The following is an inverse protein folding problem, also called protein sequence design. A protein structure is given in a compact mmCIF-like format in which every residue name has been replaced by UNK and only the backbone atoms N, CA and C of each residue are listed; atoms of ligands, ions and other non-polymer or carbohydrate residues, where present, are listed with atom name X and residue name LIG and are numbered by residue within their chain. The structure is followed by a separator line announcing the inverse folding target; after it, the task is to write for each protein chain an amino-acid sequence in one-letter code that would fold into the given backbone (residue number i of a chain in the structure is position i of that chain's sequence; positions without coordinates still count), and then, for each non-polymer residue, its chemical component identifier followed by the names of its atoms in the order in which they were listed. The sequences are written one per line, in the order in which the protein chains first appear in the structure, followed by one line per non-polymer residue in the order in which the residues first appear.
data_IF_092833419162
#
_entry.id   IF_092833419162
#
_cell.length_a   1.000
_cell.length_b   1.000
_cell.length_c   1.000
_cell.angle_alpha   90.00
_cell.angle_beta   90.00
_cell.angle_gamma   90.00
#
_symmetry.space_group_name_H-M   'P 1'
#
loop_
_entity.id
_entity.type
_entity.pdbx_description
1 polymer ?
#
# COMPACT_ATOMS: atom_id res chain seq x y z
N UNK A 1 15.69 5.93 12.21
CA UNK A 1 15.17 7.13 12.03
C UNK A 1 15.32 8.39 12.81
N UNK A 2 15.46 9.39 12.01
CA UNK A 2 16.07 10.80 12.24
C UNK A 2 14.80 11.54 12.84
N UNK A 3 15.05 12.53 13.12
CA UNK A 3 14.14 13.79 14.66
C UNK A 3 13.04 13.65 13.79
N UNK A 4 13.39 14.32 12.44
CA UNK A 4 11.94 14.63 11.92
C UNK A 4 11.16 13.79 11.22
N UNK A 5 11.65 12.47 10.97
CA UNK A 5 10.90 11.18 10.74
C UNK A 5 10.02 10.80 11.79
N UNK A 6 10.16 11.09 13.29
CA UNK A 6 9.67 10.66 14.60
C UNK A 6 8.92 12.31 14.76
N UNK A 7 9.10 13.07 14.26
CA UNK A 7 8.15 14.29 14.72
C UNK A 7 6.96 14.05 13.96
N UNK A 8 6.91 13.31 12.62
CA UNK A 8 6.04 12.98 11.87
C UNK A 8 4.93 12.07 11.96
N UNK A 9 5.83 10.98 12.85
CA UNK A 9 5.21 10.10 13.05
C UNK A 9 4.04 10.29 14.48
N UNK A 10 4.53 11.02 15.51
CA UNK A 10 3.88 11.59 16.55
C UNK A 10 2.78 12.49 16.43
N UNK A 11 3.00 13.28 15.36
CA UNK A 11 1.69 14.23 14.55
C UNK A 11 0.41 13.54 13.73
N UNK A 12 0.78 12.46 13.08
CA UNK A 12 -0.04 11.43 12.76
C UNK A 12 -0.89 10.37 13.53
N UNK A 13 -0.35 10.46 15.23
CA UNK A 13 -0.94 9.37 15.83
C UNK A 13 -2.46 9.84 16.15
N UNK A 14 -3.24 8.67 16.69
CA UNK A 14 -4.72 8.90 17.03
C UNK A 14 -4.98 10.28 17.66
N UNK A 15 -4.14 10.00 18.72
CA UNK A 15 -4.26 11.67 20.13
C UNK A 15 -3.93 13.06 19.76
N UNK A 16 -3.65 13.05 18.25
CA UNK A 16 -3.02 14.03 17.59
C UNK A 16 -4.56 14.81 16.65
N UNK A 17 -4.55 16.61 17.44
CA UNK A 17 -5.56 17.04 16.69
C UNK A 17 -5.41 17.16 14.72
N UNK A 18 -6.45 17.35 13.96
CA UNK A 18 -6.25 17.24 12.90
C UNK A 18 -5.80 18.60 12.18
N UNK A 19 -5.58 19.85 13.26
CA UNK A 19 -4.55 21.07 12.80
C UNK A 19 -3.31 20.62 12.78
N UNK A 20 -2.71 19.67 14.02
CA UNK A 20 -1.53 19.11 14.16
C UNK A 20 -0.91 18.02 12.61
N UNK A 21 -2.52 17.18 12.16
CA UNK A 21 -2.05 16.56 11.46
C UNK A 21 -1.54 17.03 10.28
N UNK A 22 -2.04 18.35 9.59
CA UNK A 22 -1.93 19.38 8.82
C UNK A 22 -0.47 19.33 9.01
N UNK A 23 -0.17 19.99 10.39
CA UNK A 23 1.09 20.41 10.10
C UNK A 23 2.44 19.42 9.94
N UNK A 24 2.13 18.07 9.82
CA UNK A 24 2.81 16.87 9.76
C UNK A 24 2.51 16.51 8.08
N UNK A 25 1.72 17.23 7.11
CA UNK A 25 1.74 16.82 5.92
C UNK A 25 2.81 17.80 5.26
N UNK A 26 2.57 18.88 5.69
CA UNK A 26 3.46 20.25 5.67
C UNK A 26 4.94 19.81 5.31
N UNK A 27 5.44 19.31 6.68
CA UNK A 27 7.13 18.41 6.76
C UNK A 27 7.11 17.27 6.06
N UNK A 28 6.24 16.63 5.95
CA UNK A 28 6.14 15.60 4.50
C UNK A 28 6.44 16.02 3.33
N UNK A 29 6.01 16.99 3.01
CA UNK A 29 6.53 17.67 1.56
C UNK A 29 8.04 17.67 1.16
N UNK A 30 8.41 18.14 2.30
CA UNK A 30 10.01 18.38 2.54
C UNK A 30 10.84 17.40 2.85
N UNK A 31 10.06 15.78 3.11
CA UNK A 31 11.13 14.82 3.68
C UNK A 31 11.46 14.33 2.35
N UNK A 32 12.63 13.76 2.21
CA UNK A 32 13.85 13.38 1.58
C UNK A 32 12.92 11.92 0.93
N UNK A 33 12.87 10.65 1.38
CA UNK A 33 12.52 9.64 1.81
C UNK A 33 10.70 9.46 2.69
N UNK A 34 10.01 8.61 2.53
CA UNK A 34 8.72 8.04 2.85
C UNK A 34 8.77 6.79 3.23
N UNK A 35 9.88 6.35 3.32
CA UNK A 35 9.83 4.75 3.99
C UNK A 35 9.09 4.56 5.55
N UNK A 36 9.54 5.78 5.92
CA UNK A 36 9.28 5.73 7.55
C UNK A 36 7.40 5.76 7.60
N UNK A 37 6.49 5.89 6.63
CA UNK A 37 5.74 6.13 6.92
C UNK A 37 4.69 4.71 6.58
N UNK A 38 5.23 3.65 5.87
CA UNK A 38 5.24 2.39 4.98
C UNK A 38 5.11 1.15 6.58
N UNK A 39 3.84 0.65 6.77
CA UNK A 39 3.77 -0.74 7.33
C UNK A 39 4.60 -1.45 7.20
N UNK A 40 5.59 -2.20 8.18
CA UNK A 40 5.85 -2.26 9.51
C UNK A 40 6.33 -1.46 10.57
N UNK A 41 6.95 -0.03 9.25
CA UNK A 41 8.09 0.77 9.80
C UNK A 41 7.35 1.65 10.97
N UNK A 42 6.12 2.08 11.04
CA UNK A 42 5.75 3.21 11.27
C UNK A 42 5.02 2.72 12.59
N UNK A 43 4.77 3.62 13.69
CA UNK A 43 3.79 2.88 14.70
C UNK A 43 2.78 3.10 14.51
N UNK A 44 2.07 1.39 15.48
CA UNK A 44 0.91 1.33 15.38
C UNK A 44 0.09 2.48 15.40
N UNK A 45 -0.03 2.84 16.28
CA UNK A 45 -0.84 4.40 16.72
C UNK A 45 -1.41 5.20 15.55
N UNK A 46 0.02 4.86 14.55
CA UNK A 46 0.15 6.07 13.44
C UNK A 46 -0.08 5.45 12.11
N UNK A 47 -0.84 4.27 12.13
CA UNK A 47 -1.00 3.14 11.06
C UNK A 47 -2.08 3.92 9.86
N UNK A 48 -2.96 4.11 10.42
CA UNK A 48 -4.29 4.93 10.12
C UNK A 48 -3.85 6.04 9.00
N UNK A 49 -2.83 7.10 10.04
CA UNK A 49 -3.07 8.45 9.29
C UNK A 49 -1.89 8.21 8.72
N UNK A 50 -1.15 7.12 8.83
CA UNK A 50 0.34 7.28 7.97
C UNK A 50 -0.37 6.62 6.43
N UNK A 51 -1.29 6.28 6.66
CA UNK A 51 -2.00 5.13 5.29
C UNK A 51 -3.05 6.72 4.35
N UNK A 52 -3.70 7.60 5.38
CA UNK A 52 -4.09 8.44 4.98
C UNK A 52 -3.31 9.79 4.77
N UNK A 53 -2.33 9.98 5.02
CA UNK A 53 -1.22 10.52 4.41
C UNK A 53 -0.56 10.25 3.15
N UNK A 54 -0.60 8.97 2.56
CA UNK A 54 -0.64 8.65 1.30
C UNK A 54 -1.16 8.82 -0.12
N UNK A 55 -2.28 9.45 0.10
CA UNK A 55 -2.74 9.81 -0.69
C UNK A 55 -2.59 11.81 -0.68
N UNK A 56 -1.82 12.04 -0.07
CA UNK A 56 -0.86 13.93 -0.50
C UNK A 56 0.25 13.00 -1.44
N UNK A 57 0.56 12.13 -1.42
CA UNK A 57 1.50 11.92 -1.76
C UNK A 57 1.73 11.33 -2.94
N UNK A 58 2.86 11.71 -4.16
CA UNK A 58 2.57 11.62 -5.61
C UNK A 58 2.93 10.31 -5.95
N UNK A 59 2.63 9.70 -6.94
CA UNK A 59 2.64 8.39 -7.31
C UNK A 59 4.11 8.03 -7.67
N UNK A 60 5.05 9.37 -8.32
CA UNK A 60 6.41 9.08 -8.29
C UNK A 60 6.95 8.48 -7.18
N UNK A 61 6.59 9.36 -6.17
CA UNK A 61 7.24 8.99 -5.01
C UNK A 61 6.99 7.77 -3.94
N UNK A 62 5.99 7.32 -4.17
CA UNK A 62 5.10 5.85 -3.69
C UNK A 62 5.66 4.89 -4.66
N UNK A 63 6.36 4.81 -5.50
CA UNK A 63 6.64 3.80 -7.03
C UNK A 63 7.28 3.03 -6.15
N UNK A 64 8.78 3.67 -5.86
CA UNK A 64 9.73 2.76 -5.31
C UNK A 64 9.31 1.87 -4.13
N UNK A 65 8.16 2.27 -3.60
CA UNK A 65 8.05 1.40 -2.01
C UNK A 65 6.75 0.53 -2.09
N UNK A 66 6.12 0.64 -3.59
CA UNK A 66 5.13 -0.54 -3.62
C UNK A 66 5.37 -1.76 -3.48
N UNK A 67 6.28 -2.76 -3.53
CA UNK A 67 6.58 -4.09 -2.90
C UNK A 67 5.76 -4.36 -1.67
N UNK A 68 6.20 -2.62 -0.43
CA UNK A 68 6.14 -2.56 0.81
C UNK A 68 4.78 -2.10 1.04
N UNK A 69 3.78 -1.36 0.11
CA UNK A 69 2.59 -1.04 0.49
C UNK A 69 1.75 -2.22 -0.28
N UNK A 70 2.37 -2.96 -0.95
CA UNK A 70 1.11 -4.46 -1.19
C UNK A 70 1.16 -4.84 -0.70
N UNK A 71 2.66 -5.59 0.19
CA UNK A 71 2.37 -6.26 1.63
C UNK A 71 1.69 -5.77 2.49
N UNK A 72 1.46 -4.53 2.90
CA UNK A 72 0.63 -3.80 3.90
C UNK A 72 -0.95 -3.75 3.46
N UNK A 73 -1.04 -4.22 2.23
CA UNK A 73 -2.54 -4.13 1.86
C UNK A 73 -2.71 -5.83 2.06
N UNK A 74 -1.70 -6.90 1.59
CA UNK A 74 -2.01 -8.18 1.93
C UNK A 74 -1.72 -8.62 3.61
N UNK A 75 -1.98 -7.33 4.37
CA UNK A 75 -1.94 -7.85 5.95
C UNK A 75 -3.49 -6.96 5.83
N UNK A 76 -4.79 -8.14 5.98
CA UNK A 76 -5.45 -7.49 6.02
C UNK A 76 -6.57 -7.00 7.05
N UNK A 77 -6.26 -7.29 8.44
CA UNK A 77 -6.77 -7.01 9.63
C UNK A 77 -5.49 -5.73 9.79
N UNK A 78 -4.77 -5.60 9.75
CA UNK A 78 -3.73 -4.64 9.95
C UNK A 78 -4.65 -3.23 9.68
N UNK A 79 -4.30 -2.41 10.35
CA UNK A 79 -5.17 -0.65 10.24
C UNK A 79 -4.38 0.10 9.03
N UNK A 80 -5.15 0.38 8.60
CA UNK A 80 -4.75 1.13 7.34
C UNK A 80 -4.60 0.51 5.64
N UNK A 81 -4.46 -0.87 5.89
CA UNK A 81 -4.35 -1.36 5.01
C UNK A 81 -5.62 -1.33 3.56
N UNK A 82 -6.65 -1.17 4.03
CA UNK A 82 -7.76 -1.05 3.24
C UNK A 82 -7.69 0.75 2.80
N UNK A 83 -7.40 1.36 3.43
CA UNK A 83 -6.86 2.80 3.19
C UNK A 83 -5.78 2.71 1.94
N UNK A 84 -4.79 2.11 1.80
CA UNK A 84 -3.85 1.83 1.49
C UNK A 84 -3.66 1.37 -0.25
N UNK A 85 -5.22 0.44 0.05
CA UNK A 85 -5.65 -0.22 -1.51
C UNK A 85 -6.12 1.21 -2.49
N UNK A 86 -7.11 1.35 -1.20
CA UNK A 86 -7.80 2.94 -2.22
C UNK A 86 -6.61 3.82 -2.70
N UNK A 87 -5.62 3.95 -2.12
CA UNK A 87 -4.41 5.08 -2.68
C UNK A 87 -3.83 4.09 -3.63
N UNK A 88 -4.05 2.61 -3.86
CA UNK A 88 -3.17 2.03 -5.18
C UNK A 88 -4.16 2.59 -6.19
N UNK A 89 -5.35 2.35 -6.21
CA UNK A 89 -6.38 2.10 -6.80
C UNK A 89 -6.22 3.57 -7.61
N UNK A 90 -6.16 4.62 -6.69
CA UNK A 90 -5.89 5.81 -7.82
C UNK A 90 -4.25 5.92 -8.23
N UNK A 91 -3.38 5.09 -8.14
CA UNK A 91 -2.23 5.22 -8.84
C UNK A 91 -2.29 4.90 -10.30
N UNK A 92 -1.24 5.35 -11.14
CA UNK A 92 -1.32 5.56 -12.82
C UNK A 92 -1.08 3.58 -12.69
N UNK A 93 -1.88 3.11 -13.88
CA UNK A 93 -1.68 1.63 -13.85
C UNK A 93 -0.73 1.37 -14.45
N UNK A 94 0.11 2.20 -15.58
CA UNK A 94 1.08 1.80 -16.20
C UNK A 94 2.94 1.17 -14.61
N UNK A 95 2.55 2.34 -13.54
CA UNK A 95 3.19 2.07 -12.84
C UNK A 95 3.20 1.01 -11.53
N UNK A 96 1.69 0.39 -11.48
CA UNK A 96 1.42 -0.41 -10.45
C UNK A 96 1.62 -2.01 -10.68
N UNK A 97 1.35 -2.34 -12.89
CA UNK A 97 1.25 -3.24 -13.35
C UNK A 97 2.39 -4.12 -13.08
N UNK A 98 3.92 -3.81 -12.99
CA UNK A 98 4.73 -4.48 -12.96
C UNK A 98 4.91 -5.15 -11.73
N UNK A 99 4.91 -4.28 -10.51
CA UNK A 99 4.72 -4.62 -9.37
C UNK A 99 3.90 -5.72 -8.66
N UNK A 100 2.81 -5.12 -9.15
CA UNK A 100 1.47 -6.03 -8.94
C UNK A 100 1.66 -7.51 -9.46
N UNK A 101 2.23 -7.76 -10.48
CA UNK A 101 2.69 -9.12 -11.36
C UNK A 101 3.31 -9.90 -10.22
N UNK A 102 4.95 -8.80 -10.31
CA UNK A 102 5.59 -9.52 -8.99
C UNK A 102 4.63 -9.81 -8.15
N UNK A 103 4.47 -9.14 -7.28
CA UNK A 103 3.68 -9.58 -5.89
C UNK A 103 2.96 -10.93 -6.23
N UNK A 104 1.92 -10.98 -7.09
CA UNK A 104 0.94 -12.13 -7.38
C UNK A 104 1.81 -13.23 -7.73
N UNK A 105 3.14 -13.07 -8.49
CA UNK A 105 3.51 -14.30 -8.71
C UNK A 105 4.31 -15.17 -8.01
N UNK A 106 5.08 -14.04 -6.77
CA UNK A 106 5.81 -14.77 -5.90
C UNK A 106 4.64 -15.68 -4.68
N UNK A 107 3.68 -14.71 -4.45
CA UNK A 107 2.37 -15.86 -3.43
C UNK A 107 1.88 -17.18 -4.22
N UNK A 108 2.30 -17.49 -5.88
CA UNK A 108 1.60 -18.61 -6.70
C UNK A 108 1.17 -20.04 -5.73
N UNK A 109 2.56 -20.04 -4.84
CA UNK A 109 2.63 -21.73 -4.12
C UNK A 109 2.40 -21.17 -2.48
N UNK A 110 1.01 -20.12 -2.26
CA UNK A 110 1.20 -19.66 -1.00
C UNK A 110 0.17 -20.68 -0.15
N UNK A 111 0.30 -20.84 0.82
CA UNK A 111 -0.94 -21.93 1.60
C UNK A 111 -2.37 -20.86 1.95
N UNK A 112 -2.38 -19.68 2.38
CA UNK A 112 -2.73 -18.44 2.58
C UNK A 112 -3.29 -17.87 1.39
N UNK A 113 -4.50 -17.21 1.86
CA UNK A 113 -5.26 -16.50 0.30
C UNK A 113 -4.98 -15.28 0.98
N UNK A 114 -4.74 -14.69 1.60
CA UNK A 114 -4.81 -13.52 2.36
C UNK A 114 -4.26 -12.12 1.16
N UNK A 115 -3.54 -13.38 0.28
CA UNK A 115 -3.00 -11.84 -0.99
C UNK A 115 -4.22 -11.54 -1.75
N UNK A 116 -4.43 -12.74 -1.78
CA UNK A 116 -5.37 -12.71 -3.14
C UNK A 116 -6.75 -11.57 -2.60
N UNK A 117 -7.31 -12.20 -1.60
CA UNK A 117 -8.06 -10.72 -0.73
C UNK A 117 -7.40 -9.69 -1.07
N UNK A 118 -6.38 -9.14 -0.78
CA UNK A 118 -5.78 -8.07 -0.14
C UNK A 118 -5.78 -7.52 -2.26
N UNK A 119 -5.21 -8.55 -2.97
CA UNK A 119 -4.81 -7.17 -4.50
C UNK A 119 -5.91 -7.83 -5.47
N UNK A 120 -7.14 -8.66 -5.55
CA UNK A 120 -7.83 -9.16 -6.25
C UNK A 120 -8.77 -7.89 -6.93
N UNK A 121 -9.05 -6.81 -6.42
CA UNK A 121 -9.75 -5.53 -6.11
C UNK A 121 -8.91 -4.51 -7.61
N UNK A 122 -7.58 -4.78 -7.25
CA UNK A 122 -6.12 -3.75 -7.59
C UNK A 122 -6.06 -4.53 -9.40
N UNK A 123 -6.23 -5.82 -9.24
CA UNK A 123 -5.69 -6.83 -10.41
C UNK A 123 -6.78 -6.97 -11.69
N UNK A 124 -8.50 -6.44 -10.97
CA UNK A 124 -9.36 -6.29 -11.52
C UNK A 124 -9.67 -5.10 -12.10
N UNK A 125 -9.06 -4.12 -11.99
CA UNK A 125 -8.79 -2.74 -12.67
C UNK A 125 -9.11 -3.43 -14.07
N UNK A 126 -9.72 -2.64 -15.16
CA UNK A 126 -10.05 -2.61 -15.98
C UNK A 126 -8.81 -1.98 -17.16
N UNK A 127 -8.05 -1.23 -16.65
CA UNK A 127 -6.60 -0.75 -17.04
C UNK A 127 -5.52 -1.95 -17.03
N UNK A 128 -5.38 -2.97 -15.78
CA UNK A 128 -4.90 -3.21 -15.13
C UNK A 128 -4.60 -5.29 -16.11
N UNK A 129 -5.78 -5.58 -15.42
CA UNK A 129 -5.85 -6.89 -15.84
C UNK A 129 -5.96 -7.40 -17.47
N UNK A 130 -6.07 -6.45 -18.48
CA UNK A 130 -6.25 -6.91 -19.86
C UNK A 130 -4.63 -7.43 -19.70
N UNK A 131 -3.54 -6.55 -19.13
CA UNK A 131 -2.46 -6.45 -19.31
C UNK A 131 -1.30 -7.27 -18.45
N UNK A 132 -1.92 -7.99 -17.77
CA UNK A 132 -1.45 -9.11 -17.02
C UNK A 132 -0.98 -10.06 -17.88
N UNK A 133 0.11 -10.95 -17.66
CA UNK A 133 0.88 -11.71 -18.33
C UNK A 133 -0.40 -13.02 -17.71
N UNK A 134 -0.07 -14.35 -18.83
CA UNK A 134 -1.10 -15.52 -18.65
C UNK A 134 -0.64 -15.90 -17.31
N UNK A 135 1.05 -16.30 -17.04
CA UNK A 135 1.10 -16.89 -16.07
C UNK A 135 0.15 -16.09 -14.76
N UNK A 136 0.36 -14.51 -15.01
CA UNK A 136 -0.38 -14.07 -13.37
C UNK A 136 -1.63 -14.75 -13.13
N UNK A 137 -2.80 -14.21 -14.23
CA UNK A 137 -3.95 -14.53 -14.95
C UNK A 137 -4.22 -16.13 -14.34
N UNK A 138 -3.40 -17.10 -14.60
CA UNK A 138 -3.63 -18.52 -14.25
C UNK A 138 -3.29 -18.49 -12.76
N UNK A 139 -2.62 -17.85 -12.13
CA UNK A 139 -2.38 -17.79 -10.21
C UNK A 139 -3.49 -17.31 -9.65
N UNK A 140 -3.93 -15.79 -10.51
CA UNK A 140 -5.24 -15.26 -9.78
C UNK A 140 -6.65 -16.53 -10.20
N UNK A 141 -6.42 -16.98 -11.22
CA UNK A 141 -7.75 -18.02 -11.30
C UNK A 141 -7.78 -19.27 -10.33
N UNK A 142 -6.53 -19.48 -10.10
CA UNK A 142 -6.31 -20.98 -9.29
C UNK A 142 -6.69 -20.31 -7.95
N UNK A 143 -6.25 -19.06 -7.67
CA UNK A 143 -6.57 -18.55 -6.14
C UNK A 143 -8.01 -18.47 -6.29
N UNK A 144 -8.37 -17.80 -7.16
CA UNK A 144 -10.40 -17.64 -7.46
C UNK A 144 -11.22 -18.77 -6.72
N UNK A 145 -10.76 -20.15 -7.47
CA UNK A 145 -11.50 -21.47 -7.38
C UNK A 145 -11.03 -21.82 -5.99
N UNK A 146 -10.03 -21.42 -5.30
CA UNK A 146 -10.01 -21.89 -4.04
C UNK A 146 -11.09 -21.58 -3.08
N UNK A 147 -11.22 -20.11 -3.25
CA UNK A 147 -12.07 -19.56 -2.97
C UNK A 147 -13.71 -19.51 -3.00
N UNK A 148 -14.05 -20.34 -3.88
CA UNK A 148 -15.62 -20.80 -4.26
C UNK A 148 -15.72 -21.69 -3.53
#
# INVERSE_FOLDING_TARGET
MIEKETQILQLLSYETSMQKKRAALDLLADADDIAFLIHPLAYRSSWEFCAKALFFIEDARLEPHLPELLAWVEALNDEGSELVEFRLQDMQASMLLAPLETFILQHRDSDSLDWYFGVSRLAANGLIYPRLSRETHAVLQQAEQKVK
#
